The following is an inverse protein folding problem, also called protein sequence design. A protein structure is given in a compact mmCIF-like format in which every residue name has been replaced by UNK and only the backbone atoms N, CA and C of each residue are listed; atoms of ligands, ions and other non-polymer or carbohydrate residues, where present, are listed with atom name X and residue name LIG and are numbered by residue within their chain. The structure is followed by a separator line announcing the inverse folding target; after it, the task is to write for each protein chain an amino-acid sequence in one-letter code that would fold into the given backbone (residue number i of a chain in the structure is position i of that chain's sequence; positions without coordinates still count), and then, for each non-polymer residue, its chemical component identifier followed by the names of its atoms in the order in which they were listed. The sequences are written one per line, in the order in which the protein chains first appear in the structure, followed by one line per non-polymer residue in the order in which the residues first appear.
data_IF_030513125890
#
_entry.id   IF_030513125890
#
_cell.length_a   1.000
_cell.length_b   1.000
_cell.length_c   1.000
_cell.angle_alpha   90.00
_cell.angle_beta   90.00
_cell.angle_gamma   90.00
#
_symmetry.space_group_name_H-M   'P 1'
#
loop_
_entity.id
_entity.type
_entity.pdbx_description
1 polymer ?
#
# COMPACT_ATOMS: atom_id res chain seq x y z
N UNK A 1 16.43 -0.73 -7.24
CA UNK A 1 16.56 -0.84 -5.56
C UNK A 1 15.35 -1.57 -5.35
N UNK A 2 15.51 -2.56 -4.57
CA UNK A 2 13.97 -2.84 -3.74
C UNK A 2 13.92 -2.57 -2.51
N UNK A 3 12.48 -1.69 -2.14
CA UNK A 3 12.69 -1.81 -1.27
C UNK A 3 11.32 -1.78 -0.32
N UNK A 4 11.17 -2.39 0.43
CA UNK A 4 10.24 -2.94 2.35
C UNK A 4 9.84 -2.10 2.44
N UNK A 5 8.30 -1.52 2.54
CA UNK A 5 7.57 -0.69 3.49
C UNK A 5 6.51 -1.24 4.45
N UNK A 6 6.71 -1.69 5.90
CA UNK A 6 5.74 -2.11 6.87
C UNK A 6 4.98 -1.18 7.58
N UNK A 7 4.05 -1.27 7.10
CA UNK A 7 2.32 -0.41 8.35
C UNK A 7 1.73 -1.39 8.57
N UNK A 8 2.62 -0.56 11.07
CA UNK A 8 1.80 -1.64 11.62
C UNK A 8 0.48 -0.75 11.97
N UNK A 9 -0.53 -1.97 12.48
CA UNK A 9 -2.36 -1.31 12.98
C UNK A 9 -2.34 -1.86 14.51
N UNK A 10 -2.25 -0.84 15.64
CA UNK A 10 -2.62 -1.52 16.71
C UNK A 10 -3.51 -2.12 17.08
N UNK A 11 -4.23 -1.67 15.94
CA UNK A 11 -6.21 -2.77 16.02
C UNK A 11 -6.15 -3.81 14.32
N UNK A 12 -7.01 -4.62 14.03
CA UNK A 12 -6.95 -4.85 13.09
C UNK A 12 -6.53 -4.16 11.60
N UNK A 13 -5.73 -4.74 10.94
CA UNK A 13 -5.40 -3.68 10.14
C UNK A 13 -7.23 -3.24 9.00
N UNK A 14 -7.00 -2.48 7.88
CA UNK A 14 -7.72 -2.03 6.86
C UNK A 14 -7.56 -3.91 5.90
N UNK A 15 -8.49 -3.92 4.90
CA UNK A 15 -8.52 -4.99 4.29
C UNK A 15 -8.20 -4.35 2.97
N UNK A 16 -7.21 -5.19 2.10
CA UNK A 16 -6.95 -4.49 0.93
C UNK A 16 -7.86 -3.88 -0.60
N UNK A 17 -8.92 -4.22 -0.31
CA UNK A 17 -10.21 -4.02 -0.60
C UNK A 17 -10.45 -2.69 -0.07
N UNK A 18 -10.45 -2.40 1.07
CA UNK A 18 -10.51 -1.44 1.92
C UNK A 18 -9.80 -0.26 1.32
N UNK A 19 -8.29 -0.24 1.63
CA UNK A 19 -7.40 0.21 1.36
C UNK A 19 -7.52 1.15 -0.25
N UNK A 20 -7.93 -0.07 -1.15
CA UNK A 20 -7.67 0.18 -2.43
C UNK A 20 -8.80 1.53 -2.91
N UNK A 21 -10.22 1.05 -2.03
CA UNK A 21 -11.35 1.81 -2.18
C UNK A 21 -10.96 3.13 -1.96
N UNK A 22 -10.30 3.73 -0.99
CA UNK A 22 -9.79 4.80 -0.22
C UNK A 22 -8.79 5.76 -1.11
N UNK A 23 -7.94 4.58 -1.64
CA UNK A 23 -6.75 5.40 -2.73
C UNK A 23 -7.78 5.88 -3.79
N UNK A 24 -8.13 5.16 -4.57
CA UNK A 24 -8.95 5.30 -5.73
C UNK A 24 -10.00 6.89 -5.72
N UNK A 25 -10.71 6.93 -4.04
CA UNK A 25 -11.71 7.74 -3.78
C UNK A 25 -10.76 9.12 -3.42
N UNK A 26 -9.53 9.23 -2.33
CA UNK A 26 -8.63 10.55 -2.08
C UNK A 26 -8.10 11.23 -3.17
N UNK A 27 -7.73 9.84 -4.33
CA UNK A 27 -6.46 11.14 -5.16
C UNK A 27 -6.89 10.55 -6.82
N UNK A 28 -8.20 10.07 -6.57
CA UNK A 28 -8.49 9.66 -8.60
C UNK A 28 -8.05 8.78 -9.40
N UNK A 29 -6.94 8.04 -8.79
CA UNK A 29 -6.23 7.36 -9.27
C UNK A 29 -7.15 5.96 -9.32
N UNK A 30 -7.43 5.00 -10.56
CA UNK A 30 -7.91 4.05 -10.73
C UNK A 30 -7.06 2.77 -10.35
N UNK A 31 -6.49 2.69 -9.09
CA UNK A 31 -5.69 1.86 -8.68
C UNK A 31 -6.70 0.27 -8.54
N UNK A 32 -5.65 -0.49 -9.26
CA UNK A 32 -6.42 -2.01 -9.57
C UNK A 32 -5.81 -2.75 -8.08
N UNK A 33 -6.10 -3.93 -8.55
CA UNK A 33 -5.55 -4.90 -7.21
C UNK A 33 -5.59 -6.20 -8.21
N UNK A 34 -4.66 -7.04 -8.54
CA UNK A 34 -4.67 -8.19 -8.86
C UNK A 34 -4.32 -9.03 -7.15
N UNK A 35 -5.36 -9.40 -7.15
CA UNK A 35 -5.20 -10.44 -5.81
C UNK A 35 -4.07 -11.60 -5.85
N UNK A 36 -4.15 -13.11 -6.96
CA UNK A 36 -3.50 -13.73 -6.88
C UNK A 36 -1.52 -13.35 -7.04
N UNK A 37 -1.64 -11.91 -7.23
CA UNK A 37 0.04 -11.87 -7.54
C UNK A 37 0.39 -10.64 -5.86
N UNK A 38 -0.87 -10.16 -5.81
CA UNK A 38 -0.51 -9.33 -4.49
C UNK A 38 0.00 -8.19 -5.07
N UNK A 39 -0.71 -7.52 -6.03
CA UNK A 39 -0.22 -6.50 -7.30
C UNK A 39 -1.00 -5.44 -6.80
N UNK A 40 -0.73 -4.35 -6.59
CA UNK A 40 -1.61 -2.87 -6.99
C UNK A 40 -0.63 -2.18 -8.31
N UNK A 41 -2.08 -1.87 -9.25
CA UNK A 41 -1.22 -1.18 -10.22
C UNK A 41 -1.63 0.01 -10.71
N UNK A 42 -2.07 1.03 -11.39
CA UNK A 42 -2.30 2.17 -12.20
C UNK A 42 -2.38 1.88 -13.65
N UNK A 43 -3.63 1.64 -13.71
CA UNK A 43 -3.65 1.31 -15.43
C UNK A 43 -3.20 2.34 -16.39
N UNK A 44 -3.00 3.75 -16.02
CA UNK A 44 -2.32 4.57 -17.21
C UNK A 44 -1.12 5.08 -16.79
N UNK A 45 -0.39 3.87 -16.14
CA UNK A 45 1.21 4.37 -15.67
C UNK A 45 1.74 2.59 -15.47
N UNK A 46 2.10 2.21 -16.08
CA UNK A 46 3.04 0.98 -16.24
C UNK A 46 3.97 0.53 -15.48
N UNK A 47 4.63 1.68 -15.01
CA UNK A 47 5.51 2.00 -14.15
C UNK A 47 5.19 2.37 -12.60
N UNK A 48 4.07 2.26 -12.56
CA UNK A 48 3.14 2.94 -11.04
C UNK A 48 2.26 1.60 -10.46
N UNK A 49 3.11 0.36 -9.82
CA UNK A 49 3.05 -0.76 -9.59
C UNK A 49 3.85 -1.03 -8.73
N UNK A 50 3.02 -1.89 -7.31
CA UNK A 50 3.92 -2.45 -6.44
C UNK A 50 3.18 -3.62 -5.37
N UNK A 51 4.11 -4.27 -4.94
CA UNK A 51 3.18 -5.37 -4.33
C UNK A 51 2.35 -4.77 -2.94
N UNK A 52 1.44 -5.43 -2.72
CA UNK A 52 0.65 -4.84 -1.51
C UNK A 52 -0.01 -6.31 -0.96
N UNK A 53 0.66 -6.65 0.25
CA UNK A 53 -0.31 -7.92 0.77
C UNK A 53 -0.86 -7.67 2.55
N UNK A 54 -1.10 -8.56 2.81
CA UNK A 54 -1.17 -7.88 4.61
C UNK A 54 -0.74 -9.33 5.05
N UNK A 55 0.06 -8.79 5.85
CA UNK A 55 0.63 -9.96 7.08
C UNK A 55 0.35 -9.92 8.48
N UNK A 56 -0.57 -11.42 8.63
CA UNK A 56 -1.25 -11.26 10.02
C UNK A 56 -2.38 -10.81 10.08
N UNK A 57 -2.74 -10.32 11.03
CA UNK A 57 -4.12 -9.01 11.47
C UNK A 57 -3.98 -7.66 11.61
N UNK A 58 -2.72 -7.22 11.75
CA UNK A 58 -2.02 -6.06 12.23
C UNK A 58 -1.09 -5.27 11.60
N UNK A 59 -0.55 -6.18 10.37
CA UNK A 59 0.39 -5.33 9.47
C UNK A 59 0.11 -5.28 7.50
N UNK A 60 0.15 -4.24 7.22
CA UNK A 60 0.56 -4.03 5.31
C UNK A 60 1.63 -4.08 5.11
N UNK A 61 2.16 -4.75 4.07
CA UNK A 61 3.61 -4.74 3.27
C UNK A 61 3.36 -4.44 2.24
N UNK A 62 4.29 -3.47 1.99
CA UNK A 62 4.67 -2.42 0.54
C UNK A 62 5.53 -3.66 -0.24
N UNK A 63 6.07 -3.39 -0.76
CA UNK A 63 7.32 -3.63 -2.01
C UNK A 63 7.03 -2.81 -3.16
N UNK A 64 7.84 -2.29 -3.39
CA UNK A 64 8.59 -1.40 -4.74
C UNK A 64 10.15 -1.98 -5.14
N UNK A 65 9.61 -1.68 -6.71
CA UNK A 65 11.26 -1.78 -6.97
C UNK A 65 11.19 -0.27 -7.49
N UNK A 66 12.68 0.31 -7.17
CA UNK A 66 12.60 1.43 -8.01
C UNK A 66 12.33 2.94 -6.91
N UNK A 67 11.69 3.92 -7.28
CA UNK A 67 11.66 5.14 -6.82
C UNK A 67 10.11 5.03 -6.55
N UNK A 68 9.58 6.08 -5.55
CA UNK A 68 8.52 6.36 -5.33
C UNK A 68 7.56 7.06 -5.73
N UNK A 69 6.59 6.01 -6.58
CA UNK A 69 5.56 6.43 -7.52
C UNK A 69 4.22 7.26 -6.90
N UNK A 70 3.43 7.66 -7.91
CA UNK A 70 2.12 8.64 -7.44
C UNK A 70 1.26 7.75 -6.31
N UNK A 71 1.04 6.52 -7.08
CA UNK A 71 0.30 5.44 -6.48
C UNK A 71 0.75 4.92 -5.41
N UNK A 72 1.74 4.60 -4.94
CA UNK A 72 3.22 4.49 -3.75
C UNK A 72 2.52 5.07 -3.02
N UNK A 73 2.86 6.48 -3.19
CA UNK A 73 3.34 7.93 -2.48
C UNK A 73 1.45 7.81 -1.62
N UNK A 74 0.49 7.85 -2.90
CA UNK A 74 -0.76 7.40 -2.25
C UNK A 74 -1.30 6.57 -1.62
N UNK A 75 -0.84 5.48 -1.57
CA UNK A 75 -1.14 4.10 -0.82
C UNK A 75 -0.92 4.32 0.76
N UNK A 76 0.44 4.91 0.69
CA UNK A 76 1.12 4.96 1.47
C UNK A 76 0.63 6.34 3.35
N UNK A 77 0.06 7.35 2.22
CA UNK A 77 -0.36 8.57 2.79
C UNK A 77 -1.94 7.97 2.81
N UNK A 78 -2.81 7.11 2.56
CA UNK A 78 -3.93 6.23 2.89
C UNK A 78 -3.53 5.60 4.09
N UNK A 79 -2.34 4.74 4.29
CA UNK A 79 -2.26 3.89 5.24
C UNK A 79 -1.91 4.49 6.67
N UNK A 80 -1.54 5.71 6.53
CA UNK A 80 -1.15 6.10 7.69
C UNK A 80 -1.93 7.23 8.07
N UNK A 81 -2.92 7.97 7.37
CA UNK A 81 -4.25 7.99 7.39
C UNK A 81 -5.79 7.24 8.42
N UNK A 82 -5.25 6.18 7.72
CA UNK A 82 -6.33 4.72 8.22
C UNK A 82 -5.88 4.48 9.76
N UNK A 83 -4.71 5.13 10.36
CA UNK A 83 -4.53 4.50 11.94
C UNK A 83 -3.05 4.11 11.47
N UNK A 84 -2.39 3.69 10.61
CA UNK A 84 -1.20 3.03 10.73
C UNK A 84 -0.29 3.55 10.60
N UNK A 85 1.08 2.99 10.94
CA UNK A 85 2.52 3.82 11.74
C UNK A 85 3.58 2.55 10.49
N UNK A 86 4.53 3.33 10.14
CA UNK A 86 6.01 2.84 10.10
C UNK A 86 5.87 1.98 11.06
N UNK A 87 6.86 0.77 11.17
CA UNK A 87 7.69 -0.12 11.78
C UNK A 87 8.20 1.02 12.35
N UNK A 88 8.54 1.67 13.13
CA UNK A 88 9.85 2.30 14.04
C UNK A 88 10.53 1.17 14.22
N UNK A 89 12.02 1.89 13.74
CA UNK A 89 13.35 1.05 13.40
C UNK A 89 13.47 1.24 15.33
N UNK A 90 13.04 0.37 15.97
CA UNK A 90 13.76 0.33 17.40
C UNK A 90 14.85 -0.69 17.27
N UNK A 91 15.91 -0.05 17.73
CA UNK A 91 17.34 -0.33 17.60
C UNK A 91 17.12 -1.22 18.70
#
# INVERSE_FOLDING_TARGET
MVTTREIHFAGTCPSITEIVGRVRRQTGIPASYVADKWLLTNPFNQVDLFSLYQEGKHKIVLISDGPTTDLLGATLTTLLAMGGSFADYTD
#
